data_IF_531024372811
#
_entry.id   IF_531024372811
#
_cell.length_a   1.000
_cell.length_b   1.000
_cell.length_c   1.000
_cell.angle_alpha   90.00
_cell.angle_beta   90.00
_cell.angle_gamma   90.00
#
_symmetry.space_group_name_H-M   'P 1'
#
loop_
_entity.id
_entity.type
_entity.pdbx_description
1 polymer ?
#
# COMPACT_ATOMS: atom_id res chain seq x y z
N UNK A 1 -14.97 17.95 11.20
CA UNK A 1 -14.29 17.31 10.70
C UNK A 1 -14.08 16.01 10.59
N UNK A 2 -13.69 15.49 9.38
CA UNK A 2 -13.80 14.37 8.80
C UNK A 2 -12.43 13.63 9.19
N UNK A 3 -12.84 12.53 10.42
CA UNK A 3 -11.57 11.74 10.84
C UNK A 3 -11.11 10.77 9.88
N UNK A 4 -9.82 10.55 9.30
CA UNK A 4 -9.42 9.72 8.34
C UNK A 4 -8.44 8.83 8.94
N UNK A 5 -8.48 7.46 8.45
CA UNK A 5 -7.73 6.08 8.91
C UNK A 5 -6.82 5.59 7.57
N UNK A 6 -5.67 5.65 7.49
CA UNK A 6 -4.93 4.91 6.32
C UNK A 6 -4.15 3.49 6.78
N UNK A 7 -4.67 2.48 5.53
CA UNK A 7 -4.24 1.07 5.86
C UNK A 7 -2.98 1.14 5.13
N UNK A 8 -1.83 0.93 5.66
CA UNK A 8 -0.68 0.91 4.79
C UNK A 8 -0.23 -0.45 4.68
N UNK A 9 0.16 -1.02 3.02
CA UNK A 9 0.27 -2.56 2.97
C UNK A 9 1.76 -2.64 2.13
N UNK A 10 2.00 -3.42 2.40
CA UNK A 10 3.63 -3.66 2.22
C UNK A 10 4.17 -3.26 0.70
N UNK A 11 2.96 -3.00 -0.27
CA UNK A 11 3.59 -2.25 -1.70
C UNK A 11 3.76 -0.85 -1.63
N UNK A 12 3.51 -0.16 -0.46
CA UNK A 12 3.28 1.55 -0.22
C UNK A 12 3.95 1.67 0.60
N UNK A 13 5.51 1.30 0.99
CA UNK A 13 6.17 1.73 2.31
C UNK A 13 7.00 3.17 2.06
N UNK A 14 6.57 3.81 1.64
CA UNK A 14 6.87 5.18 1.55
C UNK A 14 6.77 6.56 2.23
N UNK A 15 7.01 7.14 2.42
CA UNK A 15 6.89 8.41 2.97
C UNK A 15 6.10 9.24 2.19
N UNK A 16 6.53 9.46 0.93
CA UNK A 16 5.85 10.35 -0.39
C UNK A 16 4.79 9.81 -1.01
N UNK A 17 3.90 8.36 -0.71
CA UNK A 17 2.77 7.93 -0.80
C UNK A 17 1.79 8.94 -1.19
N UNK A 18 0.70 9.20 -2.29
CA UNK A 18 -0.34 10.22 -1.85
C UNK A 18 -1.11 9.76 -0.81
N UNK A 19 -1.63 8.45 -0.70
CA UNK A 19 -2.04 8.50 1.09
C UNK A 19 -1.93 9.50 1.73
N UNK A 20 -0.36 9.63 2.12
CA UNK A 20 -0.17 10.41 3.28
C UNK A 20 -0.73 11.79 2.59
N UNK A 21 -0.36 12.38 1.85
CA UNK A 21 -1.37 13.72 1.58
C UNK A 21 -2.60 13.48 1.24
N UNK A 22 -3.41 12.86 1.18
CA UNK A 22 -4.57 12.53 0.99
C UNK A 22 -5.57 12.68 2.18
N UNK A 23 -4.78 12.20 3.28
CA UNK A 23 -5.12 11.79 4.49
C UNK A 23 -4.48 12.41 5.57
N UNK A 24 -3.95 13.20 5.16
CA UNK A 24 -3.47 14.67 6.10
C UNK A 24 -3.84 14.82 7.45
N UNK A 25 -2.51 13.94 8.50
CA UNK A 25 -3.13 14.15 10.00
C UNK A 25 -3.93 12.78 10.36
N UNK A 26 -4.24 12.05 9.51
CA UNK A 26 -4.74 10.29 9.60
C UNK A 26 -3.58 10.03 10.38
N UNK A 27 -4.34 8.42 11.69
CA UNK A 27 -3.24 7.64 11.94
C UNK A 27 -3.15 6.83 10.36
N UNK A 28 -2.10 6.50 10.26
CA UNK A 28 -1.25 5.36 9.70
C UNK A 28 -1.03 3.92 10.69
N UNK A 29 -1.58 3.00 9.81
CA UNK A 29 -2.09 1.70 10.23
C UNK A 29 -2.04 0.54 9.26
N UNK A 30 -0.25 -0.07 9.78
CA UNK A 30 -0.38 -1.56 9.02
C UNK A 30 -0.43 -2.57 10.25
N UNK A 31 -1.71 -3.26 9.75
CA UNK A 31 -1.85 -4.67 10.17
C UNK A 31 -1.01 -6.04 9.70
N UNK A 32 0.18 -6.22 10.85
CA UNK A 32 1.08 -7.32 10.64
C UNK A 32 0.31 -8.40 10.88
N UNK A 33 -0.07 -9.37 10.25
CA UNK A 33 -0.91 -10.86 9.84
C UNK A 33 -0.42 -11.71 9.43
N UNK A 34 0.23 -12.62 9.87
CA UNK A 34 0.39 -13.77 10.34
C UNK A 34 0.61 -14.48 8.99
N UNK A 35 -0.58 -14.64 8.85
CA UNK A 35 -1.57 -15.58 8.01
C UNK A 35 -1.57 -15.16 6.67
N UNK A 36 -1.54 -13.92 6.32
CA UNK A 36 -1.46 -13.11 5.69
C UNK A 36 0.20 -12.97 4.89
N UNK A 37 0.98 -13.01 5.48
CA UNK A 37 2.54 -13.10 4.92
C UNK A 37 2.56 -14.50 4.63
N UNK A 38 2.35 -15.06 4.99
CA UNK A 38 2.61 -17.03 4.99
C UNK A 38 1.72 -17.06 3.77
N UNK A 39 0.90 -16.65 3.48
CA UNK A 39 -0.30 -16.71 2.13
C UNK A 39 0.17 -16.01 0.68
N UNK A 40 0.88 -14.84 1.30
CA UNK A 40 1.94 -14.17 0.31
C UNK A 40 3.45 -14.48 0.07
N UNK A 41 3.85 -15.83 0.83
CA UNK A 41 4.96 -16.35 0.28
C UNK A 41 5.74 -15.14 1.11
N UNK A 42 6.35 -14.03 2.03
CA UNK A 42 6.91 -13.01 2.36
C UNK A 42 7.62 -14.04 3.50
N UNK A 43 9.04 -14.13 3.27
CA UNK A 43 10.05 -14.22 3.96
C UNK A 43 10.43 -14.17 5.26
N UNK A 44 11.37 -14.14 5.84
CA UNK A 44 12.20 -13.70 7.21
C UNK A 44 12.47 -12.03 6.66
N UNK A 45 13.22 -12.62 5.50
CA UNK A 45 14.33 -11.14 4.99
C UNK A 45 13.07 -9.86 4.47
N UNK A 46 12.23 -10.61 4.06
CA UNK A 46 11.51 -9.57 3.83
C UNK A 46 10.27 -8.88 4.60
N UNK A 47 9.70 -9.43 5.28
CA UNK A 47 9.42 -9.44 6.83
C UNK A 47 10.35 -8.29 7.81
N UNK A 48 11.57 -8.67 7.91
CA UNK A 48 12.80 -7.78 8.82
C UNK A 48 12.49 -6.31 7.65
N UNK A 49 12.81 -6.42 6.55
CA UNK A 49 12.56 -4.96 5.08
C UNK A 49 11.90 -4.08 5.65
N UNK A 50 10.59 -4.79 5.69
CA UNK A 50 9.42 -4.19 5.89
C UNK A 50 9.13 -3.63 7.53
N UNK A 51 9.65 -4.41 8.62
CA UNK A 51 9.15 -3.68 9.66
C UNK A 51 10.54 -2.72 10.01
N UNK A 52 11.32 -2.41 9.23
CA UNK A 52 12.06 -1.34 9.22
C UNK A 52 11.93 -0.12 8.58
N UNK A 53 11.15 -0.65 7.59
CA UNK A 53 10.84 0.84 6.51
C UNK A 53 9.41 0.96 7.18
N UNK A 54 8.89 0.62 8.30
CA UNK A 54 7.51 0.66 9.32
C UNK A 54 8.08 2.03 10.34
N UNK A 55 9.15 1.15 10.38
CA UNK A 55 9.77 2.54 11.57
C UNK A 55 10.45 3.61 11.21
N UNK A 56 11.12 4.02 10.03
CA UNK A 56 11.00 5.04 9.28
C UNK A 56 9.77 6.03 9.06
N UNK A 57 8.81 5.94 8.78
CA UNK A 57 6.97 6.03 8.16
C UNK A 57 6.44 6.41 9.54
N UNK A 58 6.66 6.78 11.14
CA UNK A 58 5.71 6.81 11.93
C UNK A 58 4.22 5.94 11.87
N UNK A 59 4.38 4.55 11.33
CA UNK A 59 3.30 3.83 10.98
C UNK A 59 2.86 3.38 12.27
N UNK A 60 1.76 3.03 13.03
CA UNK A 60 1.69 2.06 14.13
C UNK A 60 0.93 0.77 13.43
N UNK A 61 1.75 0.13 13.85
CA UNK A 61 2.17 -1.72 13.66
C UNK A 61 1.08 -2.48 14.72
N UNK A 62 -0.43 -3.19 14.20
CA UNK A 62 -0.89 -4.03 15.11
C UNK A 62 -0.87 -5.20 14.41
N UNK A 63 -0.56 -6.08 15.23
CA UNK A 63 -0.84 -7.92 15.00
C UNK A 63 -2.07 -7.91 14.88
N UNK A 64 -2.63 -8.64 13.71
CA UNK A 64 -4.11 -9.06 13.57
C UNK A 64 -4.37 -8.88 12.10
N UNK A 65 -5.33 -9.21 11.25
CA UNK A 65 -5.61 -9.51 10.15
C UNK A 65 -6.74 -7.96 10.31
N UNK A 66 -6.20 -7.48 9.03
CA UNK A 66 -6.73 -6.21 8.35
C UNK A 66 -8.32 -5.93 8.82
N UNK A 67 -9.10 -6.97 8.62
CA UNK A 67 -10.46 -6.98 9.14
C UNK A 67 -10.86 -6.99 10.11
N UNK A 68 -10.12 -7.33 10.95
CA UNK A 68 -10.42 -7.61 12.57
C UNK A 68 -9.83 -6.00 13.12
N UNK A 69 -8.61 -5.63 12.90
CA UNK A 69 -8.02 -4.51 13.43
C UNK A 69 -8.57 -3.53 12.99
N UNK A 70 -8.62 -3.18 11.71
CA UNK A 70 -9.32 -1.63 11.18
C UNK A 70 -10.65 -1.29 11.80
N UNK A 71 -11.65 -2.16 12.00
CA UNK A 71 -12.77 -1.52 12.61
C UNK A 71 -12.38 -1.16 13.96
N UNK A 72 -11.58 -1.59 14.65
CA UNK A 72 -11.40 -1.45 15.99
C UNK A 72 -10.68 0.18 16.03
N UNK A 73 -10.05 -0.04 15.21
CA UNK A 73 -9.04 1.06 15.21
C UNK A 73 -10.14 2.70 14.08
N UNK A 74 -10.75 2.35 13.83
CA UNK A 74 -11.58 3.27 13.18
C UNK A 74 -12.87 3.80 14.31
N UNK A 75 -12.92 2.68 15.09
CA UNK A 75 -14.22 2.86 16.46
C UNK A 75 -13.50 3.89 17.58
N UNK A 76 -11.95 3.66 17.88
CA UNK A 76 -11.25 4.28 18.39
C UNK A 76 -10.72 5.91 18.16
N UNK A 77 -10.70 5.46 17.01
CA UNK A 77 -10.27 7.13 16.33
C UNK A 77 -11.81 7.65 15.88
N UNK A 78 -12.76 7.24 15.65
CA UNK A 78 -14.06 7.94 15.08
C UNK A 78 -13.62 8.16 13.24
N UNK A 79 -13.21 7.38 13.18
CA UNK A 79 -12.68 7.24 11.49
C UNK A 79 -13.90 7.22 10.71
N UNK A 80 -14.28 8.15 9.39
CA UNK A 80 -15.41 7.88 8.57
C UNK A 80 -14.91 7.44 7.43
N UNK A 81 -13.35 7.41 7.06
CA UNK A 81 -12.72 7.46 6.31
C UNK A 81 -11.67 6.56 5.76
N UNK A 82 -11.62 5.61 5.10
CA UNK A 82 -10.27 4.65 5.11
C UNK A 82 -9.03 5.02 3.85
N UNK A 83 -8.69 5.29 3.86
CA UNK A 83 -7.17 5.33 2.96
C UNK A 83 -6.78 4.90 2.26
N UNK A 84 -6.66 4.07 1.58
CA UNK A 84 -5.90 2.24 1.04
C UNK A 84 -5.04 3.30 0.01
N UNK A 85 -3.59 2.56 -0.40
CA UNK A 85 -2.72 2.82 -1.73
C UNK A 85 -3.23 1.77 -2.58
N UNK A 86 -3.58 2.07 -3.87
CA UNK A 86 -4.26 1.29 -4.85
C UNK A 86 -3.15 0.49 -5.26
N UNK A 87 -3.15 -0.56 -5.41
CA UNK A 87 -2.26 -2.08 -5.51
C UNK A 87 -3.18 -2.73 -6.69
N UNK A 88 -2.35 -3.74 -7.49
CA UNK A 88 -3.01 -4.93 -8.48
C UNK A 88 -3.05 -5.97 -7.91
N UNK A 89 -2.27 -5.92 -6.56
CA UNK A 89 -1.93 -7.47 -6.36
C UNK A 89 -2.98 -8.09 -6.01
N UNK A 90 -3.94 -9.21 -6.07
CA UNK A 90 -4.82 -10.11 -5.93
C UNK A 90 -5.21 -10.09 -4.91
N UNK A 91 -4.02 -10.36 -3.73
CA UNK A 91 -4.25 -10.66 -2.26
C UNK A 91 -4.59 -9.95 -1.65
N UNK A 92 -3.69 -8.66 -2.21
CA UNK A 92 -4.19 -7.20 -1.07
C UNK A 92 -5.83 -6.66 -1.53
N UNK A 93 -6.03 -7.15 -2.53
CA UNK A 93 -7.34 -6.90 -2.89
C UNK A 93 -8.66 -7.60 -2.53
N UNK A 94 -7.75 -9.04 -2.48
CA UNK A 94 -8.81 -9.82 -1.50
C UNK A 94 -9.29 -9.70 0.24
N UNK A 95 -7.79 -8.81 0.83
CA UNK A 95 -8.06 -8.39 1.87
C UNK A 95 -8.90 -7.44 1.76
N UNK A 96 -8.82 -6.04 1.27
CA UNK A 96 -9.79 -5.17 1.15
C UNK A 96 -11.21 -6.02 0.50
N UNK A 97 -11.35 -6.58 0.50
CA UNK A 97 -13.35 -6.87 0.30
C UNK A 97 -13.20 -7.63 1.51
N UNK A 98 -12.52 -8.04 2.18
CA UNK A 98 -13.40 -8.11 3.54
C UNK A 98 -13.07 -7.27 4.15
N UNK A 99 -12.23 -6.08 4.28
CA UNK A 99 -12.45 -4.83 5.49
C UNK A 99 -13.09 -3.85 4.91
N UNK A 100 -13.88 -4.19 3.45
CA UNK A 100 -14.98 -3.22 3.33
C UNK A 100 -15.86 -3.84 3.21
N UNK A 101 -16.16 -4.98 4.04
CA UNK A 101 -17.34 -6.06 4.39
C UNK A 101 -17.83 -5.46 5.87
N UNK A 102 -16.63 -5.66 6.77
CA UNK A 102 -16.11 -5.28 7.80
C UNK A 102 -16.74 -4.16 8.46
N UNK A 103 -16.53 -2.81 7.56
CA UNK A 103 -16.26 -1.17 8.12
C UNK A 103 -17.50 -0.52 7.52
N UNK A 104 -18.86 -1.42 8.21
CA UNK A 104 -20.21 -0.50 7.78
C UNK A 104 -20.06 1.06 8.02
N UNK A 105 -20.60 1.90 7.01
CA UNK A 105 -20.68 3.23 7.32
C UNK A 105 -19.43 3.89 7.11
N UNK A 106 -18.33 3.16 6.47
CA UNK A 106 -17.06 3.55 6.44
C UNK A 106 -16.42 4.02 4.98
N UNK A 107 -16.37 5.43 4.47
CA UNK A 107 -16.14 5.20 3.18
C UNK A 107 -14.54 4.87 3.08
N UNK A 108 -14.58 3.73 1.97
CA UNK A 108 -13.20 3.40 1.12
C UNK A 108 -12.79 4.06 0.28
N UNK A 109 -11.74 4.65 0.61
CA UNK A 109 -10.97 5.42 -0.90
C UNK A 109 -9.42 4.56 -1.08
N UNK A 110 -9.74 4.25 -2.76
CA UNK A 110 -8.81 4.18 -3.10
C UNK A 110 -7.24 5.07 -3.92
N UNK A 111 -6.25 5.31 -3.09
CA UNK A 111 -5.55 6.32 -3.75
C UNK A 111 -4.49 6.09 -4.34
N UNK A 112 -4.64 6.05 -5.89
CA UNK A 112 -3.34 5.61 -6.80
C UNK A 112 -2.30 6.72 -6.57
N UNK A 113 -1.09 5.61 -6.95
CA UNK A 113 0.18 5.85 -6.99
C UNK A 113 0.54 7.00 -7.88
N UNK A 114 1.07 7.76 -8.01
CA UNK A 114 1.34 9.13 -9.01
C UNK A 114 2.46 8.19 -9.75
N UNK A 115 1.86 7.63 -11.49
CA UNK A 115 2.41 7.30 -12.13
C UNK A 115 2.91 8.51 -12.58
N UNK A 116 4.39 7.71 -14.09
CA UNK A 116 4.80 8.82 -14.71
C UNK A 116 3.74 9.17 -15.63
N UNK A 117 2.62 8.62 -16.03
CA UNK A 117 1.70 8.95 -16.73
C UNK A 117 0.84 10.26 -16.52
N UNK A 118 1.11 10.70 -15.06
CA UNK A 118 0.00 12.39 -14.65
C UNK A 118 0.62 13.50 -15.51
N UNK A 119 1.33 13.55 -16.07
CA UNK A 119 1.84 14.35 -17.07
C UNK A 119 1.07 15.07 -17.87
N UNK A 120 -0.49 14.80 -17.55
CA UNK A 120 -1.23 15.26 -18.44
C UNK A 120 -1.08 15.00 -20.03
N UNK A 121 0.08 14.41 -20.43
CA UNK A 121 0.12 14.38 -22.00
C UNK A 121 0.19 13.11 -22.26
N UNK A 122 -0.40 11.97 -23.55
CA UNK A 122 -0.41 11.08 -23.83
C UNK A 122 1.14 10.62 -23.60
N UNK A 123 1.92 9.89 -23.06
CA UNK A 123 3.10 9.45 -23.24
C UNK A 123 3.58 8.74 -24.23
N UNK A 124 4.77 9.41 -25.26
CA UNK A 124 4.91 8.68 -26.52
C UNK A 124 5.60 7.29 -25.70
N UNK A 125 4.53 6.14 -26.02
CA UNK A 125 4.83 4.89 -25.64
C UNK A 125 6.14 4.40 -26.20
N UNK A 126 5.94 4.78 -27.77
CA UNK A 126 7.11 4.18 -28.34
C UNK A 126 8.85 4.90 -27.71
N UNK A 127 9.16 5.90 -26.99
CA UNK A 127 10.13 6.12 -26.38
C UNK A 127 10.47 5.18 -25.06
N UNK A 128 9.67 5.34 -24.49
CA UNK A 128 9.23 4.03 -23.10
C UNK A 128 9.63 2.85 -23.26
N UNK A 129 9.01 2.52 -24.59
CA UNK A 129 9.69 1.22 -25.02
C UNK A 129 10.84 0.64 -25.38
N UNK A 130 11.69 1.64 -26.26
CA UNK A 130 13.24 1.75 -26.76
C UNK A 130 13.68 1.96 -25.14
N UNK A 131 13.63 2.83 -24.65
CA UNK A 131 14.27 3.07 -23.38
C UNK A 131 14.25 1.57 -22.78
N UNK A 132 13.02 0.81 -22.52
CA UNK A 132 12.92 -0.09 -21.82
C UNK A 132 13.81 -1.04 -22.17
N UNK A 133 13.72 -1.54 -23.36
CA UNK A 133 14.18 -2.46 -24.15
C UNK A 133 15.88 -2.50 -24.14
N UNK A 134 16.05 -1.35 -24.19
CA UNK A 134 17.75 -0.85 -24.05
C UNK A 134 18.23 -1.11 -22.40
N UNK A 135 17.35 -0.62 -21.28
CA UNK A 135 17.51 -0.98 -20.05
C UNK A 135 17.58 -2.51 -19.64
N UNK A 136 16.43 -3.29 -20.23
CA UNK A 136 16.09 -4.81 -20.35
C UNK A 136 17.78 -5.64 -20.81
N UNK A 137 18.20 -5.23 -21.40
CA UNK A 137 19.51 -5.64 -22.28
C UNK A 137 20.71 -5.54 -21.38
N UNK A 138 20.62 -3.93 -20.55
CA UNK A 138 21.60 -4.20 -19.78
C UNK A 138 22.03 -4.79 -18.09
N UNK A 139 20.65 -4.85 -17.87
CA UNK A 139 19.93 -5.35 -17.02
C UNK A 139 20.32 -7.31 -16.94
N UNK A 140 19.69 -7.42 -17.96
CA UNK A 140 20.04 -9.70 -18.24
C UNK A 140 21.83 -9.61 -18.73
N UNK A 141 22.54 -8.39 -19.18
CA UNK A 141 23.69 -8.79 -19.18
C UNK A 141 24.45 -8.68 -17.70
N UNK A 142 24.06 -7.87 -16.63
CA UNK A 142 24.81 -7.46 -15.43
C UNK A 142 23.98 -8.89 -14.57
N UNK A 143 22.87 -9.40 -14.65
CA UNK A 143 22.45 -10.34 -13.85
C UNK A 143 22.30 -11.75 -14.73
N UNK A 144 23.11 -12.03 -15.51
CA UNK A 144 22.81 -13.49 -16.47
C UNK A 144 24.40 -13.90 -16.58
N UNK A 145 25.22 -13.80 -15.32
CA UNK A 145 26.53 -14.79 -15.24
C UNK A 145 25.93 -15.97 -14.66
#
# INVERSE_FOLDING_TARGET
MMAGLIWLHEEALRADHPAFAAASGATAVFCWDVDYMAAADIGLRRQIFIYESLLDLEVTIIQGAASQVLPVVARRDQATQLFVPDTPNPLIKHELSKVKAALAGITVELVPERLFVQLGVQPDLSRFFRYWNKARKQALRRGGI
#
